data_IF_828199343285
#
_entry.id   IF_828199343285
#
_cell.length_a   1.000
_cell.length_b   1.000
_cell.length_c   1.000
_cell.angle_alpha   90.00
_cell.angle_beta   90.00
_cell.angle_gamma   90.00
#
_symmetry.space_group_name_H-M   'P 1'
#
loop_
_entity.id
_entity.type
_entity.pdbx_description
1 polymer ?
#
# COMPACT_ATOMS: atom_id res chain seq x y z
N UNK A 1 -11.62 -55.76 79.92
CA UNK A 1 -11.32 -56.00 78.13
C UNK A 1 -11.77 -54.54 77.45
N UNK A 2 -10.98 -53.34 77.27
CA UNK A 2 -11.49 -52.33 76.94
C UNK A 2 -10.57 -52.35 75.48
N UNK A 3 -10.92 -52.19 74.51
CA UNK A 3 -10.43 -51.82 73.38
C UNK A 3 -10.87 -50.15 72.41
N UNK A 4 -9.51 -49.75 72.98
CA UNK A 4 -9.21 -48.23 72.06
C UNK A 4 -8.77 -48.43 70.66
N UNK A 5 -9.81 -47.49 69.72
CA UNK A 5 -9.82 -47.48 68.76
C UNK A 5 -9.01 -46.18 68.45
N UNK A 6 -8.07 -45.97 67.82
CA UNK A 6 -7.29 -45.10 66.74
C UNK A 6 -7.94 -44.50 65.76
N UNK A 7 -8.06 -43.22 66.18
CA UNK A 7 -8.41 -42.62 64.71
C UNK A 7 -7.78 -42.40 63.15
N UNK A 8 -8.03 -42.73 62.10
CA UNK A 8 -7.13 -42.35 61.33
C UNK A 8 -7.00 -41.00 60.59
N UNK A 9 -5.82 -40.66 61.13
CA UNK A 9 -6.00 -38.95 60.36
C UNK A 9 -5.58 -39.06 58.73
N UNK A 10 -6.62 -38.42 58.48
CA UNK A 10 -6.71 -38.38 56.37
C UNK A 10 -5.77 -36.79 56.14
N UNK A 11 -4.36 -37.37 55.48
CA UNK A 11 -3.74 -36.39 55.06
C UNK A 11 -4.37 -35.75 54.31
N UNK A 12 -5.21 -34.40 53.83
CA UNK A 12 -5.09 -34.43 52.57
C UNK A 12 -4.38 -33.59 52.07
N UNK A 13 -3.40 -34.35 51.29
CA UNK A 13 -2.71 -33.30 50.44
C UNK A 13 -3.34 -33.14 48.94
N UNK A 14 -3.37 -31.19 49.61
CA UNK A 14 -3.26 -30.21 48.31
C UNK A 14 -2.16 -29.86 47.32
N UNK A 15 -2.67 -30.84 46.49
CA UNK A 15 -1.36 -30.63 44.76
C UNK A 15 -1.87 -29.01 44.18
N UNK A 16 -1.02 -28.20 45.27
CA UNK A 16 -0.97 -27.29 44.21
C UNK A 16 0.30 -27.43 42.87
N UNK A 17 -1.07 -27.49 42.02
CA UNK A 17 -0.55 -27.35 40.42
C UNK A 17 -0.49 -26.23 40.13
N UNK A 18 1.09 -25.70 40.16
CA UNK A 18 1.71 -24.60 39.67
C UNK A 18 1.54 -24.78 37.94
N UNK A 19 0.67 -24.16 37.39
CA UNK A 19 0.90 -24.22 36.21
C UNK A 19 1.67 -22.40 36.08
N UNK A 20 2.92 -23.25 35.21
CA UNK A 20 3.71 -22.07 34.97
C UNK A 20 3.24 -22.03 33.40
N UNK A 21 2.46 -20.17 33.79
CA UNK A 21 2.68 -19.41 32.44
C UNK A 21 3.86 -19.39 32.07
N UNK A 22 4.47 -19.81 31.14
CA UNK A 22 5.52 -19.40 30.43
C UNK A 22 4.76 -18.21 29.59
N UNK A 23 5.50 -17.28 29.91
CA UNK A 23 5.02 -15.95 29.32
C UNK A 23 5.58 -16.02 27.71
N UNK A 24 4.33 -15.84 27.17
CA UNK A 24 4.49 -16.28 26.05
C UNK A 24 5.60 -15.09 25.09
N UNK A 25 6.45 -15.13 24.50
CA UNK A 25 7.58 -13.65 24.65
C UNK A 25 6.41 -12.98 23.49
N UNK A 26 6.01 -11.94 23.85
CA UNK A 26 5.29 -11.12 22.86
C UNK A 26 5.87 -11.38 21.25
N UNK A 27 4.95 -11.61 20.20
CA UNK A 27 5.26 -11.64 18.88
C UNK A 27 5.59 -10.53 18.19
N UNK A 28 6.64 -11.05 17.71
CA UNK A 28 7.04 -9.76 16.78
C UNK A 28 6.51 -10.01 15.26
N UNK A 29 6.15 -8.40 14.68
CA UNK A 29 5.88 -8.61 13.63
C UNK A 29 6.55 -7.95 12.37
N UNK A 30 7.44 -8.23 11.52
CA UNK A 30 8.17 -7.41 10.75
C UNK A 30 7.27 -6.76 9.54
N UNK A 31 7.65 -5.36 9.78
CA UNK A 31 6.60 -4.57 9.17
C UNK A 31 8.08 -3.91 7.80
N UNK A 32 8.17 -4.47 6.45
CA UNK A 32 8.84 -4.22 5.52
C UNK A 32 8.05 -2.84 4.12
N UNK A 33 8.91 -2.13 4.48
CA UNK A 33 8.05 -1.05 3.27
C UNK A 33 9.16 -0.64 2.26
N UNK A 34 9.06 -0.71 1.11
CA UNK A 34 9.87 0.32 0.36
C UNK A 34 9.88 1.76 0.10
N UNK A 35 9.31 2.08 0.67
CA UNK A 35 9.06 3.89 0.82
C UNK A 35 9.58 4.27 2.24
N UNK A 36 9.52 5.41 2.77
CA UNK A 36 9.74 6.34 3.78
C UNK A 36 8.96 6.38 4.96
N UNK A 37 9.62 6.47 6.24
CA UNK A 37 8.22 6.40 7.13
C UNK A 37 7.30 7.66 7.29
N UNK A 38 7.88 8.95 6.82
CA UNK A 38 7.14 10.25 6.60
C UNK A 38 6.03 10.12 5.57
N UNK A 39 6.74 9.40 4.29
CA UNK A 39 5.57 9.29 3.41
C UNK A 39 4.63 8.57 3.02
N UNK A 40 4.96 7.52 4.31
CA UNK A 40 3.47 6.44 4.52
C UNK A 40 3.26 6.09 6.41
N UNK A 41 3.57 7.51 6.76
CA UNK A 41 2.89 7.34 8.05
C UNK A 41 1.46 7.11 8.26
N UNK A 42 0.39 7.14 7.34
CA UNK A 42 -0.83 6.71 7.34
C UNK A 42 -0.74 5.84 7.30
N UNK A 43 -0.38 5.00 6.46
CA UNK A 43 -0.48 3.32 6.08
C UNK A 43 -0.02 3.01 6.74
N UNK A 44 1.31 3.03 7.63
CA UNK A 44 1.67 2.93 9.21
C UNK A 44 0.73 2.96 10.00
N UNK A 45 -0.22 3.75 10.07
CA UNK A 45 -1.62 4.16 11.05
C UNK A 45 -2.46 2.96 11.34
N UNK A 46 -2.64 3.28 9.88
CA UNK A 46 -3.73 2.26 9.13
C UNK A 46 -3.57 0.57 9.73
N UNK A 47 -2.70 0.43 9.08
CA UNK A 47 -2.22 -1.28 9.48
C UNK A 47 -2.20 -1.51 11.24
N UNK A 48 -1.60 -0.53 12.01
CA UNK A 48 -1.84 -0.83 13.30
C UNK A 48 -3.46 -0.60 13.50
N UNK A 49 -4.27 0.03 13.10
CA UNK A 49 -5.29 0.06 13.72
C UNK A 49 -6.21 -1.36 13.55
N UNK A 50 -5.81 -1.81 11.55
CA UNK A 50 -6.23 -3.13 11.65
C UNK A 50 -5.69 -3.99 12.57
N UNK A 51 -4.61 -4.44 13.15
CA UNK A 51 -3.85 -5.24 14.24
C UNK A 51 -4.59 -4.91 15.36
N UNK A 52 -5.17 -3.82 15.39
CA UNK A 52 -5.74 -3.27 17.04
C UNK A 52 -7.36 -4.51 17.01
N UNK A 53 -8.14 -3.88 16.25
CA UNK A 53 -9.08 -4.75 15.40
C UNK A 53 -9.26 -6.29 15.60
N UNK A 54 -8.34 -6.81 15.72
CA UNK A 54 -8.17 -8.21 16.40
C UNK A 54 -7.53 -8.77 17.62
N UNK A 55 -7.52 -7.22 18.26
CA UNK A 55 -6.87 -7.74 20.02
C UNK A 55 -5.10 -7.46 20.07
N UNK A 56 -4.36 -7.23 18.80
CA UNK A 56 -3.08 -6.97 19.38
C UNK A 56 -2.68 -5.43 18.93
N UNK A 57 -2.67 -4.65 20.36
CA UNK A 57 -2.08 -3.34 20.61
C UNK A 57 -0.44 -3.54 20.41
N UNK A 58 -0.24 -2.68 19.40
CA UNK A 58 1.44 -2.08 19.27
C UNK A 58 2.37 -2.11 20.38
N UNK A 59 2.86 -2.42 21.01
CA UNK A 59 3.66 -2.06 22.42
C UNK A 59 3.11 -3.00 23.89
N UNK A 60 2.26 -3.42 24.02
CA UNK A 60 1.41 -4.28 24.81
C UNK A 60 1.33 -5.97 24.47
N UNK A 61 0.57 -5.88 23.24
CA UNK A 61 0.52 -7.41 22.74
C UNK A 61 1.13 -7.77 21.37
N UNK A 62 1.80 -6.93 21.00
CA UNK A 62 2.36 -7.39 19.68
C UNK A 62 3.41 -6.17 19.61
N UNK A 63 4.59 -6.67 18.99
CA UNK A 63 5.89 -5.97 18.93
C UNK A 63 6.19 -5.37 17.43
N UNK A 64 6.24 -3.97 16.72
CA UNK A 64 5.97 -4.06 15.27
C UNK A 64 7.30 -3.80 15.12
N UNK A 65 8.42 -4.54 14.41
CA UNK A 65 10.12 -4.22 13.95
C UNK A 65 9.66 -3.45 12.45
N UNK A 66 9.79 -2.35 12.10
CA UNK A 66 9.84 -1.39 10.88
C UNK A 66 11.16 -1.55 10.37
N UNK A 67 11.47 -2.22 8.79
CA UNK A 67 11.96 -1.85 8.10
C UNK A 67 11.97 -1.25 6.94
N UNK A 68 12.01 0.28 6.49
CA UNK A 68 12.02 0.57 5.73
C UNK A 68 13.00 1.15 4.85
N UNK A 69 12.91 1.16 3.55
CA UNK A 69 14.02 1.18 2.33
C UNK A 69 14.06 2.79 1.45
N UNK A 70 13.14 3.15 2.19
CA UNK A 70 13.21 4.53 2.00
C UNK A 70 13.25 5.30 0.79
N UNK A 71 12.93 4.23 -0.05
CA UNK A 71 12.32 4.36 -1.35
C UNK A 71 14.09 4.15 -2.57
N UNK A 72 14.89 3.33 -1.80
CA UNK A 72 16.15 2.40 -2.02
C UNK A 72 15.63 1.40 -2.72
N UNK A 73 14.90 0.45 -3.00
CA UNK A 73 14.47 -0.89 -3.73
C UNK A 73 15.92 -1.98 -3.31
N UNK A 74 16.82 -1.21 -3.76
CA UNK A 74 18.10 -2.00 -3.83
C UNK A 74 18.24 -2.34 -2.57
N UNK A 75 17.71 -1.96 -1.44
CA UNK A 75 18.33 -2.47 -0.08
C UNK A 75 17.40 -3.78 0.52
N UNK A 76 15.81 -3.97 -0.20
CA UNK A 76 14.49 -4.74 0.24
C UNK A 76 15.60 -6.04 0.27
N UNK A 77 16.56 -6.98 0.00
CA UNK A 77 17.61 -8.11 -0.04
C UNK A 77 17.29 -8.01 1.27
N UNK A 78 18.14 -7.53 2.17
CA UNK A 78 19.01 -6.78 3.15
C UNK A 78 18.52 -6.66 4.09
N UNK A 79 17.13 -5.50 3.99
CA UNK A 79 15.79 -5.45 5.01
C UNK A 79 15.26 -6.68 5.66
N UNK A 80 14.73 -7.68 4.82
CA UNK A 80 13.78 -8.77 4.80
C UNK A 80 15.01 -9.59 5.54
N UNK A 81 16.47 -9.96 5.02
CA UNK A 81 17.02 -11.04 5.77
C UNK A 81 17.19 -10.33 7.26
N UNK A 82 17.21 -9.20 7.56
CA UNK A 82 17.40 -8.68 8.76
C UNK A 82 15.83 -9.30 9.85
N UNK A 83 15.00 -9.37 9.14
CA UNK A 83 13.17 -9.53 9.75
C UNK A 83 13.15 -11.35 9.89
N UNK A 84 13.72 -12.19 8.60
CA UNK A 84 14.08 -13.61 9.09
C UNK A 84 14.83 -13.76 10.03
N UNK A 85 16.40 -13.18 9.91
CA UNK A 85 16.90 -13.77 11.05
C UNK A 85 16.42 -13.11 12.75
N UNK A 86 15.85 -12.35 13.00
CA UNK A 86 15.30 -12.04 14.03
C UNK A 86 14.10 -13.02 13.92
N UNK A 87 13.15 -13.68 13.41
CA UNK A 87 12.18 -14.39 13.47
C UNK A 87 11.10 -14.48 13.96
N UNK A 88 10.53 -13.09 13.23
CA UNK A 88 9.54 -12.50 13.16
C UNK A 88 8.49 -13.77 12.71
N UNK A 89 7.45 -12.89 13.79
CA UNK A 89 5.92 -14.83 13.58
C UNK A 89 5.32 -13.94 12.41
N UNK A 90 5.27 -12.82 11.23
CA UNK A 90 4.62 -12.67 10.79
C UNK A 90 5.62 -11.70 9.75
N UNK A 91 5.44 -11.40 8.10
CA UNK A 91 6.05 -9.93 7.84
C UNK A 91 4.74 -9.76 6.91
N UNK A 92 4.40 -8.61 6.91
CA UNK A 92 3.79 -7.57 6.08
C UNK A 92 5.03 -6.87 5.28
N UNK A 93 4.44 -6.88 3.51
CA UNK A 93 5.15 -6.46 2.26
C UNK A 93 4.48 -5.89 1.59
N UNK A 94 5.04 -4.37 1.45
CA UNK A 94 4.27 -3.73 0.27
C UNK A 94 4.90 -4.47 -1.33
N UNK A 95 4.22 -3.46 -2.18
CA UNK A 95 4.04 -4.44 -4.00
C UNK A 95 6.04 -4.20 -4.05
N UNK A 96 6.68 -3.43 -3.89
CA UNK A 96 8.10 -3.79 -4.41
C UNK A 96 9.00 -4.38 -3.31
N UNK A 97 8.30 -4.57 -2.34
CA UNK A 97 9.02 -5.83 -1.13
C UNK A 97 8.69 -6.95 -1.08
N UNK A 98 7.58 -7.22 -1.93
CA UNK A 98 6.73 -8.54 -1.69
C UNK A 98 7.72 -10.07 -2.38
N UNK A 99 8.30 -9.65 -3.63
CA UNK A 99 9.12 -10.77 -4.42
C UNK A 99 10.31 -10.68 -3.31
N UNK A 100 11.25 -10.00 -2.81
CA UNK A 100 11.79 -10.16 -1.67
C UNK A 100 11.78 -10.82 -0.78
N UNK A 101 10.77 -10.72 0.24
CA UNK A 101 9.82 -11.00 1.53
C UNK A 101 9.74 -12.83 0.59
N UNK A 102 9.06 -13.17 -0.17
CA UNK A 102 8.65 -14.22 -0.85
C UNK A 102 10.04 -15.28 -0.98
N UNK A 103 11.04 -14.47 -1.41
CA UNK A 103 12.36 -15.09 -2.24
C UNK A 103 13.11 -15.50 -0.62
N UNK A 104 13.24 -14.84 0.57
CA UNK A 104 14.04 -14.51 1.73
C UNK A 104 13.43 -15.62 2.84
N UNK A 105 12.12 -16.54 2.54
CA UNK A 105 11.21 -17.40 3.66
C UNK A 105 10.62 -18.33 2.38
N UNK A 106 10.28 -19.46 2.91
CA UNK A 106 9.00 -20.19 3.12
C UNK A 106 8.44 -20.04 3.75
N UNK A 107 8.69 -20.24 5.09
CA UNK A 107 7.95 -20.98 6.48
C UNK A 107 7.67 -19.76 7.05
N UNK A 108 7.75 -18.54 7.18
CA UNK A 108 7.97 -17.23 7.71
C UNK A 108 6.13 -16.50 6.92
N UNK A 109 5.08 -16.31 7.55
CA UNK A 109 4.07 -15.96 6.92
C UNK A 109 4.34 -14.58 6.44
N UNK A 110 3.35 -14.32 5.09
CA UNK A 110 3.78 -13.19 4.42
C UNK A 110 2.05 -12.56 4.56
N UNK A 111 2.19 -11.32 4.79
CA UNK A 111 0.79 -10.59 4.09
C UNK A 111 0.96 -9.27 3.53
N UNK A 112 1.08 -9.42 2.25
CA UNK A 112 1.17 -8.49 1.34
C UNK A 112 -0.06 -7.26 1.13
N UNK A 113 0.25 -6.15 0.40
CA UNK A 113 -0.51 -5.17 -0.49
C UNK A 113 0.09 -4.88 -1.70
N UNK A 114 -0.62 -5.59 -2.71
CA UNK A 114 -0.10 -5.40 -4.01
C UNK A 114 -1.02 -4.45 -4.84
N UNK A 115 -0.18 -3.58 -5.84
CA UNK A 115 -0.93 -3.01 -6.86
C UNK A 115 -1.23 -3.48 -7.73
N UNK A 116 -1.00 -4.97 -8.23
CA UNK A 116 -0.80 -5.67 -9.23
C UNK A 116 -1.90 -6.96 -8.89
N UNK A 117 -1.98 -7.61 -9.81
CA UNK A 117 -2.67 -9.04 -9.92
C UNK A 117 -1.61 -10.17 -9.38
N UNK A 118 -1.51 -10.41 -7.84
CA UNK A 118 -1.11 -11.09 -7.22
C UNK A 118 -0.60 -12.84 -7.52
N UNK A 119 -2.05 -13.24 -8.79
CA UNK A 119 -1.86 -14.33 -8.81
C UNK A 119 -1.24 -14.54 -10.62
N UNK A 120 -1.33 -13.38 -11.45
CA UNK A 120 -0.58 -13.37 -12.60
C UNK A 120 1.43 -13.16 -12.16
N UNK A 121 1.14 -12.49 -10.75
CA UNK A 121 2.87 -12.13 -10.34
C UNK A 121 3.12 -13.89 -9.84
N UNK A 122 2.70 -14.64 -9.79
CA UNK A 122 2.82 -16.01 -9.08
C UNK A 122 2.98 -15.84 -7.89
N UNK A 123 2.27 -14.94 -7.03
CA UNK A 123 2.56 -14.25 -4.85
C UNK A 123 1.48 -15.58 -4.51
N UNK A 124 0.38 -16.17 -5.49
CA UNK A 124 -0.16 -16.96 -4.78
C UNK A 124 -0.84 -17.63 -5.96
N UNK A 125 -1.18 -18.83 -5.69
CA UNK A 125 -1.67 -19.91 -6.63
C UNK A 125 -3.24 -19.59 -7.12
N UNK A 126 -4.07 -18.60 -6.47
CA UNK A 126 -5.59 -18.53 -6.76
C UNK A 126 -5.92 -17.12 -5.53
N UNK A 127 -6.51 -16.17 -5.55
CA UNK A 127 -7.24 -15.29 -4.63
C UNK A 127 -7.90 -16.10 -3.39
N UNK A 128 -8.64 -16.97 -3.84
CA UNK A 128 -9.59 -17.40 -2.90
C UNK A 128 -8.55 -18.81 -2.09
N UNK A 129 -7.67 -19.49 -2.95
CA UNK A 129 -6.55 -20.00 -2.37
C UNK A 129 -5.25 -19.85 -2.55
N UNK A 130 -4.84 -19.10 -1.83
CA UNK A 130 -3.29 -18.61 -1.83
C UNK A 130 -2.27 -19.53 -2.31
N UNK A 131 -2.04 -20.70 -1.05
CA UNK A 131 -1.74 -22.00 -1.62
C UNK A 131 -0.23 -22.28 -1.06
N UNK A 132 0.24 -21.49 -0.30
CA UNK A 132 1.54 -20.93 0.03
C UNK A 132 1.59 -20.29 1.81
N UNK A 133 2.72 -19.52 1.75
CA UNK A 133 2.66 -19.06 3.35
C UNK A 133 2.17 -17.04 2.79
N UNK A 134 1.72 -16.92 1.47
CA UNK A 134 1.79 -15.59 1.21
C UNK A 134 -0.10 -15.28 1.16
N UNK A 135 -0.68 -14.31 1.18
CA UNK A 135 -1.89 -13.73 1.49
C UNK A 135 -2.34 -12.19 1.79
N UNK A 136 -2.83 -11.35 1.33
CA UNK A 136 -2.69 -10.01 1.93
C UNK A 136 -3.87 -9.64 0.74
N UNK A 137 -3.64 -8.46 0.61
CA UNK A 137 -4.87 -7.35 -0.34
C UNK A 137 -4.44 -6.92 -1.58
N UNK A 138 -5.18 -7.39 -2.82
CA UNK A 138 -4.69 -6.86 -3.98
C UNK A 138 -5.33 -5.35 -4.14
N UNK A 139 -4.39 -4.14 -4.42
CA UNK A 139 -5.42 -2.91 -4.58
C UNK A 139 -5.65 -2.63 -6.58
N UNK A 140 -5.01 -3.84 -6.67
CA UNK A 140 -5.13 -3.35 -8.49
C UNK A 140 -4.98 -2.04 -8.92
N UNK A 141 -4.03 -1.32 -8.39
CA UNK A 141 -3.83 0.25 -9.00
C UNK A 141 -3.36 0.21 -9.77
N UNK A 142 -2.71 -0.52 -10.47
CA UNK A 142 -1.66 -0.39 -11.67
C UNK A 142 -2.28 -0.54 -12.88
N UNK A 143 -3.61 -1.47 -12.65
CA UNK A 143 -4.56 -1.46 -14.06
C UNK A 143 -5.35 -0.41 -14.21
N UNK A 144 -5.55 0.76 -13.00
CA UNK A 144 -6.60 1.89 -13.27
C UNK A 144 -5.60 2.64 -14.00
N UNK A 145 -4.24 3.15 -14.37
CA UNK A 145 -3.80 4.00 -14.89
C UNK A 145 -4.18 4.82 -16.06
N UNK A 146 -4.85 3.15 -17.08
CA UNK A 146 -5.44 3.57 -18.31
C UNK A 146 -6.52 4.07 -18.25
N UNK A 147 -7.52 4.46 -17.31
CA UNK A 147 -8.91 4.87 -16.78
C UNK A 147 -8.19 6.60 -16.35
N UNK A 148 -7.53 6.58 -15.34
CA UNK A 148 -6.85 7.90 -15.12
C UNK A 148 -6.46 8.65 -16.04
N UNK A 149 -5.71 8.10 -16.95
CA UNK A 149 -5.64 9.63 -18.46
C UNK A 149 -7.17 9.57 -18.61
N UNK A 150 -7.88 8.93 -19.15
CA UNK A 150 -9.10 9.24 -19.99
C UNK A 150 -10.07 10.22 -18.48
N UNK A 151 -10.14 10.20 -17.56
CA UNK A 151 -10.53 10.75 -16.21
C UNK A 151 -9.64 12.51 -16.60
N UNK A 152 -8.28 12.32 -16.80
CA UNK A 152 -7.43 13.79 -16.35
C UNK A 152 -7.85 14.27 -17.90
N UNK A 153 -7.71 13.50 -19.20
CA UNK A 153 -8.53 14.00 -20.28
C UNK A 153 -9.43 14.80 -20.48
N UNK A 154 -10.90 14.80 -19.56
CA UNK A 154 -12.24 14.88 -19.81
C UNK A 154 -11.89 15.51 -18.58
N UNK A 155 -11.46 15.88 -17.94
CA UNK A 155 -11.54 16.88 -16.84
C UNK A 155 -10.65 18.45 -17.23
N UNK A 156 -9.95 18.51 -18.01
CA UNK A 156 -8.92 19.12 -18.79
C UNK A 156 -9.12 19.06 -20.28
N UNK A 157 -10.26 20.59 -20.60
CA UNK A 157 -10.50 20.53 -21.95
C UNK A 157 -9.22 20.53 -23.50
N UNK A 158 -9.29 20.24 -24.07
CA UNK A 158 -8.63 20.45 -25.27
C UNK A 158 -7.12 19.62 -25.06
N UNK A 159 -7.00 18.48 -24.02
CA UNK A 159 -6.14 18.18 -23.80
C UNK A 159 -5.44 17.14 -25.36
N UNK A 160 -3.97 17.30 -25.69
CA UNK A 160 -3.51 16.44 -26.93
C UNK A 160 -2.25 16.12 -25.82
N UNK A 161 -1.72 16.87 -25.54
CA UNK A 161 -0.27 16.62 -24.96
C UNK A 161 -0.32 15.87 -23.35
N UNK A 162 -0.08 14.98 -23.05
CA UNK A 162 0.30 14.59 -21.51
C UNK A 162 1.93 13.74 -21.30
N UNK A 163 2.31 14.33 -20.21
CA UNK A 163 3.38 14.33 -19.96
C UNK A 163 3.05 12.98 -18.56
N UNK A 164 3.62 12.00 -18.70
CA UNK A 164 3.42 10.67 -17.37
C UNK A 164 4.77 10.97 -16.87
N UNK A 165 4.77 11.17 -15.44
CA UNK A 165 5.91 10.71 -14.41
C UNK A 165 6.20 9.34 -14.42
N UNK A 166 6.97 8.50 -14.76
CA UNK A 166 7.21 6.65 -14.24
C UNK A 166 8.27 6.43 -13.52
N UNK A 167 7.96 6.33 -12.16
CA UNK A 167 9.59 5.39 -12.22
C UNK A 167 9.40 4.69 -12.64
N UNK A 168 10.87 3.96 -13.60
CA UNK A 168 11.62 2.90 -14.01
C UNK A 168 11.97 1.57 -12.97
N UNK A 169 12.35 1.85 -12.02
CA UNK A 169 12.55 1.41 -10.93
C UNK A 169 11.22 0.64 -10.50
N UNK A 170 10.67 1.22 -10.56
CA UNK A 170 9.25 -0.10 -10.13
C UNK A 170 8.66 -0.95 -11.17
N UNK A 171 9.00 -1.77 -9.69
CA UNK A 171 8.90 -3.59 -11.38
C UNK A 171 7.30 -3.17 -12.71
N UNK A 172 6.53 -3.07 -12.41
CA UNK A 172 5.40 -2.91 -12.83
C UNK A 172 5.61 -1.54 -13.59
N UNK A 173 6.32 -0.85 -14.04
CA UNK A 173 6.37 0.21 -14.84
C UNK A 173 6.07 0.12 -16.27
N UNK A 174 6.68 -0.73 -16.70
CA UNK A 174 6.83 -1.09 -18.11
C UNK A 174 5.37 -1.58 -18.81
N UNK A 175 4.79 -2.00 -18.32
CA UNK A 175 3.68 -2.36 -18.26
C UNK A 175 2.63 -1.75 -17.44
N UNK A 176 2.75 -0.74 -17.37
CA UNK A 176 1.73 0.65 -16.59
C UNK A 176 1.74 1.42 -17.93
N UNK A 177 2.86 1.28 -18.38
CA UNK A 177 3.53 2.63 -19.57
C UNK A 177 2.73 1.91 -20.86
N UNK A 178 3.12 0.65 -21.23
CA UNK A 178 1.92 0.07 -22.41
C UNK A 178 0.59 0.35 -22.09
N UNK A 179 0.40 -0.22 -20.95
CA UNK A 179 -1.26 -0.02 -20.78
C UNK A 179 -1.70 1.74 -21.22
N UNK A 180 -1.45 2.43 -20.61
CA UNK A 180 -1.16 3.89 -20.94
C UNK A 180 -0.85 4.72 -22.25
N UNK A 181 0.17 3.54 -22.82
CA UNK A 181 -0.07 4.18 -24.69
C UNK A 181 -1.03 3.58 -25.21
N UNK A 182 -1.92 2.08 -25.12
CA UNK A 182 -2.66 1.47 -25.46
C UNK A 182 -4.24 2.71 -25.40
N UNK A 183 -4.43 3.06 -24.10
CA UNK A 183 -5.49 3.93 -23.41
C UNK A 183 -5.10 5.54 -24.59
N UNK A 184 -3.88 6.12 -24.82
CA UNK A 184 -3.45 7.24 -25.78
C UNK A 184 -4.11 7.05 -26.68
N UNK A 185 -3.66 5.86 -28.03
CA UNK A 185 -4.08 6.04 -29.22
C UNK A 185 -5.81 5.93 -29.21
N UNK A 186 -6.24 5.22 -28.34
CA UNK A 186 -7.80 5.66 -27.94
C UNK A 186 -8.44 6.64 -28.07
N UNK A 187 -7.69 7.78 -27.58
CA UNK A 187 -8.14 8.78 -26.41
C UNK A 187 -7.45 10.20 -27.71
N UNK A 188 -7.07 10.16 -28.70
CA UNK A 188 -6.39 10.70 -29.39
C UNK A 188 -5.64 11.57 -28.91
N UNK A 189 -4.56 11.14 -27.61
CA UNK A 189 -3.11 11.83 -27.11
C UNK A 189 -2.18 11.66 -27.29
N UNK A 190 -1.16 12.70 -27.31
CA UNK A 190 -0.14 12.37 -27.68
C UNK A 190 0.54 12.28 -26.01
N UNK A 191 1.36 11.47 -25.27
CA UNK A 191 1.58 10.94 -24.10
C UNK A 191 3.38 11.09 -24.23
N UNK A 192 4.09 11.75 -23.63
CA UNK A 192 5.51 11.67 -23.53
C UNK A 192 5.89 11.08 -22.20
N UNK A 193 6.26 10.50 -22.22
CA UNK A 193 7.17 10.12 -20.56
C UNK A 193 8.32 10.08 -20.04
N UNK A 194 7.96 10.57 -18.87
CA UNK A 194 9.11 11.16 -17.96
C UNK A 194 9.75 10.18 -16.84
N UNK A 195 11.14 9.55 -16.80
CA UNK A 195 11.80 8.87 -15.89
C UNK A 195 12.05 9.42 -14.64
N UNK A 196 11.41 9.06 -13.56
CA UNK A 196 11.68 9.48 -11.97
C UNK A 196 11.83 8.40 -11.48
N UNK A 197 13.29 7.88 -10.81
CA UNK A 197 13.50 7.28 -9.72
C UNK A 197 14.40 8.05 -8.80
N UNK A 198 14.50 9.51 -8.87
CA UNK A 198 15.18 10.40 -7.22
C UNK A 198 13.99 11.49 -7.30
N UNK A 199 14.31 12.67 -6.34
CA UNK A 199 13.80 13.82 -5.85
C UNK A 199 14.35 14.96 -7.48
N UNK A 200 15.32 15.08 -7.58
CA UNK A 200 16.72 15.51 -9.20
C UNK A 200 15.77 15.14 -10.12
N UNK A 201 15.60 13.76 -10.42
CA UNK A 201 14.82 13.40 -11.92
C UNK A 201 13.62 14.25 -11.88
N UNK A 202 12.81 14.47 -10.57
CA UNK A 202 11.59 14.94 -10.70
C UNK A 202 11.68 16.31 -10.87
N UNK A 203 12.72 16.87 -10.66
CA UNK A 203 12.44 18.62 -10.62
C UNK A 203 13.67 18.81 -12.18
N UNK A 204 14.44 17.94 -12.43
CA UNK A 204 14.25 17.69 -13.87
C UNK A 204 13.16 17.52 -14.76
N UNK A 205 12.84 16.60 -14.48
CA UNK A 205 11.87 16.40 -15.32
C UNK A 205 10.22 17.66 -15.56
N UNK A 206 10.43 18.48 -14.33
CA UNK A 206 9.36 19.81 -14.03
C UNK A 206 10.09 20.89 -15.12
N UNK A 207 12.07 20.73 -15.15
CA UNK A 207 12.38 22.09 -16.13
C UNK A 207 11.99 21.20 -17.34
N UNK A 208 11.80 20.31 -17.78
CA UNK A 208 11.87 19.81 -19.18
C UNK A 208 10.54 20.43 -19.39
N UNK A 209 9.59 20.60 -18.42
CA UNK A 209 8.12 20.74 -19.22
C UNK A 209 7.59 22.14 -19.01
N UNK A 210 8.66 22.58 -18.32
CA UNK A 210 8.56 24.06 -18.78
C UNK A 210 8.67 24.74 -20.48
N UNK A 211 9.98 24.40 -21.06
CA UNK A 211 10.36 24.49 -22.23
C UNK A 211 9.41 23.76 -23.22
N UNK A 212 9.04 22.37 -23.17
CA UNK A 212 8.04 21.61 -23.48
C UNK A 212 6.72 21.45 -23.05
N UNK A 213 5.91 22.62 -22.66
CA UNK A 213 4.91 22.45 -21.85
C UNK A 213 3.85 21.32 -22.12
N UNK A 214 3.09 20.58 -21.41
CA UNK A 214 2.02 19.55 -21.67
C UNK A 214 0.50 20.66 -21.29
N UNK A 215 0.04 19.79 -21.43
CA UNK A 215 -1.90 20.33 -21.64
C UNK A 215 -2.31 20.04 -20.27
N UNK A 216 -1.66 18.25 -20.09
CA UNK A 216 -1.67 18.01 -19.01
C UNK A 216 -0.54 16.80 -18.19
N UNK A 217 -0.65 16.58 -16.96
CA UNK A 217 0.26 15.31 -16.21
C UNK A 217 -0.73 14.75 -15.55
N UNK A 218 0.37 13.54 -15.68
CA UNK A 218 -0.52 12.33 -15.37
C UNK A 218 0.36 11.71 -13.86
N UNK A 219 0.61 11.40 -12.94
CA UNK A 219 2.05 10.58 -11.83
C UNK A 219 1.31 9.29 -12.07
N UNK A 220 2.21 8.83 -12.70
CA UNK A 220 2.69 7.47 -12.53
C UNK A 220 2.18 6.75 -11.39
N UNK A 221 1.85 5.44 -11.01
CA UNK A 221 1.41 4.47 -9.77
C UNK A 221 2.53 4.27 -9.24
N UNK A 222 2.70 3.99 -7.38
CA UNK A 222 3.49 3.40 -6.78
C UNK A 222 4.28 4.25 -6.24
N UNK A 223 5.13 3.50 -4.61
CA UNK A 223 5.00 4.51 -3.48
C UNK A 223 6.26 5.05 -3.78
N UNK A 224 7.41 5.22 -4.66
CA UNK A 224 8.25 6.03 -4.57
C UNK A 224 7.24 7.79 -4.91
N UNK A 225 6.66 8.06 -5.75
CA UNK A 225 5.66 9.13 -6.37
C UNK A 225 4.77 9.80 -5.09
N UNK A 226 3.99 8.56 -4.92
CA UNK A 226 3.02 8.54 -3.90
C UNK A 226 4.04 9.04 -2.99
N UNK A 227 5.03 8.56 -1.98
CA UNK A 227 5.82 9.41 -0.80
C UNK A 227 5.85 10.66 -1.33
N UNK A 228 6.26 11.50 -2.45
CA UNK A 228 6.55 12.87 -3.01
C UNK A 228 5.39 13.50 -3.53
N UNK A 229 4.25 13.47 -3.00
CA UNK A 229 3.05 13.96 -3.60
C UNK A 229 3.27 15.20 -2.89
N UNK A 230 3.63 15.99 -1.82
CA UNK A 230 4.00 17.33 -1.62
C UNK A 230 4.49 17.73 -2.54
N UNK A 231 6.12 17.11 -3.08
CA UNK A 231 6.84 17.83 -4.42
C UNK A 231 5.74 18.33 -5.12
N UNK A 232 5.65 17.01 -5.93
CA UNK A 232 4.68 16.99 -7.12
C UNK A 232 3.73 17.88 -7.31
N UNK A 233 3.17 17.91 -6.13
CA UNK A 233 2.05 19.15 -6.28
C UNK A 233 2.49 20.51 -6.18
N UNK A 234 3.60 21.07 -5.69
CA UNK A 234 3.79 22.29 -5.30
C UNK A 234 4.86 22.54 -6.29
N UNK A 235 5.12 21.53 -7.30
CA UNK A 235 6.13 21.86 -8.49
C UNK A 235 4.76 21.74 -9.66
N UNK A 236 3.52 21.08 -9.26
CA UNK A 236 2.39 20.81 -10.71
C UNK A 236 1.62 22.36 -10.37
N UNK A 237 1.53 22.54 -9.27
CA UNK A 237 0.96 24.29 -8.98
C UNK A 237 1.78 25.54 -9.69
N UNK A 238 3.27 25.21 -9.33
CA UNK A 238 3.80 26.47 -9.42
C UNK A 238 4.44 26.62 -10.99
N UNK A 239 4.00 25.07 -11.96
CA UNK A 239 3.71 25.48 -13.05
C UNK A 239 2.51 25.70 -13.94
N UNK A 240 1.65 25.81 -12.88
CA UNK A 240 -0.22 25.52 -13.28
C UNK A 240 -0.30 24.47 -14.58
N UNK A 241 0.26 23.21 -14.27
CA UNK A 241 -0.03 22.06 -14.52
C UNK A 241 -1.45 21.53 -14.41
N UNK A 242 -2.37 21.39 -14.87
CA UNK A 242 -2.87 20.31 -14.35
C UNK A 242 -2.88 19.09 -14.38
N UNK A 243 -3.12 18.31 -13.07
CA UNK A 243 -2.31 16.84 -12.74
C UNK A 243 -2.90 15.89 -12.16
N UNK A 244 -3.03 14.51 -12.47
CA UNK A 244 -3.85 13.57 -12.07
C UNK A 244 -3.21 12.47 -11.06
N UNK A 245 -3.56 11.95 -9.85
CA UNK A 245 -2.78 11.90 -9.13
C UNK A 245 -3.53 9.84 -9.00
N UNK A 246 -3.00 9.40 -8.30
CA UNK A 246 -3.57 7.63 -8.19
C UNK A 246 -4.15 7.74 -6.61
N UNK A 247 -3.57 8.71 -5.67
CA UNK A 247 -4.45 8.67 -4.28
C UNK A 247 -4.88 9.35 -3.68
N UNK A 248 -6.55 9.11 -3.21
CA UNK A 248 -7.45 10.43 -2.51
C UNK A 248 -6.32 11.47 -1.66
N UNK A 249 -4.89 11.08 -1.04
CA UNK A 249 -3.87 11.66 -0.40
C UNK A 249 -3.37 12.68 -1.18
N UNK A 250 -3.26 12.67 -2.03
CA UNK A 250 -2.68 13.49 -3.45
C UNK A 250 -3.84 14.70 -3.47
N UNK A 251 -5.54 13.93 -4.16
CA UNK A 251 -6.43 15.15 -4.02
C UNK A 251 -6.25 16.50 -3.11
N UNK A 252 -6.60 15.48 -1.70
CA UNK A 252 -6.59 16.28 -0.44
C UNK A 252 -5.36 17.00 -0.24
N UNK A 253 -4.61 16.95 -0.25
CA UNK A 253 -3.19 17.99 0.08
C UNK A 253 -2.76 18.74 -1.51
N UNK A 254 -3.82 18.91 -2.11
CA UNK A 254 -3.99 19.99 -3.48
C UNK A 254 -3.59 19.61 -4.68
N UNK A 255 -3.60 18.59 -5.26
CA UNK A 255 -3.73 18.03 -6.26
C UNK A 255 -4.90 17.99 -7.03
N UNK A 256 -4.89 18.02 -8.44
CA UNK A 256 -6.57 18.41 -9.35
C UNK A 256 -7.63 17.12 -9.08
N UNK A 257 -6.73 16.15 -9.19
CA UNK A 257 -7.91 14.88 -9.31
C UNK A 257 -7.34 13.60 -9.02
N UNK A 258 -7.30 12.53 -8.18
CA UNK A 258 -7.00 11.27 -8.04
C UNK A 258 -8.28 10.33 -8.40
N UNK A 259 -7.68 9.10 -9.02
CA UNK A 259 -8.75 8.22 -9.10
C UNK A 259 -7.82 6.37 -8.65
N UNK A 260 -8.39 5.65 -7.93
CA UNK A 260 -7.65 5.03 -7.59
C UNK A 260 -8.21 4.38 -6.08
N UNK A 261 -7.81 3.09 -5.87
CA UNK A 261 -8.36 2.48 -4.42
C UNK A 261 -7.68 3.16 -3.07
N UNK A 262 -8.81 3.19 -2.27
CA UNK A 262 -8.02 3.41 -1.08
C UNK A 262 -7.41 3.05 -0.43
N UNK A 263 -6.04 2.91 -0.51
CA UNK A 263 -4.87 2.06 -0.14
C UNK A 263 -4.60 1.86 2.08
N UNK A 264 -5.07 3.05 2.03
CA UNK A 264 -5.45 3.19 3.54
C UNK A 264 -5.82 1.64 4.14
N UNK A 265 -7.06 2.09 3.74
CA UNK A 265 -7.90 0.74 3.74
C UNK A 265 -7.47 -1.05 3.59
N UNK A 266 -6.70 -1.22 2.64
CA UNK A 266 -5.99 -2.02 2.47
C UNK A 266 -4.73 -2.32 3.02
N UNK A 267 -4.13 -1.20 3.61
CA UNK A 267 -3.26 -1.59 4.96
C UNK A 267 -3.81 -1.79 6.22
N UNK A 268 -4.90 -1.30 6.78
CA UNK A 268 -5.76 -1.79 7.84
C UNK A 268 -6.27 -2.97 7.55
N UNK A 269 -6.60 -3.43 6.33
CA UNK A 269 -6.95 -5.10 6.06
C UNK A 269 -5.52 -6.28 6.10
N UNK A 270 -4.83 -5.52 5.77
CA UNK A 270 -3.46 -6.54 6.25
C UNK A 270 -3.32 -6.52 7.50
N UNK A 271 -3.13 -4.92 8.04
CA UNK A 271 -3.26 -4.88 9.31
C UNK A 271 -3.97 -6.43 10.33
N UNK A 272 -5.61 -6.49 9.68
CA UNK A 272 -6.36 -7.61 10.41
C UNK A 272 -5.71 -8.96 10.19
N UNK A 273 -5.48 -9.24 8.70
CA UNK A 273 -4.54 -10.62 8.10
C UNK A 273 -3.98 -10.98 8.85
N UNK A 274 -2.88 -9.98 9.02
CA UNK A 274 -1.57 -10.17 10.40
C UNK A 274 -2.06 -10.96 11.57
N UNK A 275 -3.09 -10.04 12.15
CA UNK A 275 -3.77 -10.23 13.65
C UNK A 275 -4.60 -11.94 13.75
N UNK A 276 -4.55 -12.21 12.61
CA UNK A 276 -5.53 -13.09 12.22
C UNK A 276 -4.37 -14.57 12.16
N UNK A 277 -3.15 -14.65 11.37
CA UNK A 277 -2.22 -15.29 11.51
C UNK A 277 -1.61 -15.33 12.60
N UNK A 278 -1.39 -14.18 13.73
CA UNK A 278 -1.29 -14.48 14.96
C UNK A 278 -2.05 -15.07 15.97
N UNK A 279 -3.17 -15.32 15.63
CA UNK A 279 -4.38 -16.11 16.36
C UNK A 279 -4.02 -17.57 15.95
N UNK A 280 -3.13 -17.89 14.84
CA UNK A 280 -2.90 -19.48 14.45
C UNK A 280 -3.56 -19.80 12.65
N UNK A 281 -4.68 -18.76 12.11
CA UNK A 281 -4.91 -18.72 11.24
C UNK A 281 -3.98 -19.07 10.05
N UNK A 282 -3.87 -20.15 9.01
CA UNK A 282 -2.71 -20.32 7.86
C UNK A 282 -2.77 -19.30 7.18
N UNK A 283 -2.08 -18.76 6.37
CA UNK A 283 -1.85 -17.73 5.21
C UNK A 283 -2.46 -18.29 3.86
N UNK A 284 -2.45 -19.87 3.72
CA UNK A 284 -2.95 -20.83 2.88
C UNK A 284 -4.44 -21.02 2.76
N UNK A 285 -5.24 -20.60 3.50
CA UNK A 285 -6.08 -20.78 4.12
C UNK A 285 -7.18 -19.13 4.08
N UNK A 286 -6.84 -18.39 4.13
CA UNK A 286 -7.12 -16.83 4.53
C UNK A 286 -7.18 -16.28 2.49
N UNK A 287 -8.38 -16.42 2.05
CA UNK A 287 -8.38 -15.64 0.77
C UNK A 287 -7.40 -14.29 0.89
N UNK A 288 -7.08 -13.72 -0.41
CA UNK A 288 -6.62 -12.56 -0.94
C UNK A 288 -7.88 -11.90 -0.96
N UNK A 289 -8.17 -10.47 -0.09
CA UNK A 289 -9.03 -9.64 -0.53
C UNK A 289 -8.29 -8.76 -1.62
N UNK A 290 -9.60 -8.35 -2.45
CA UNK A 290 -9.73 -7.31 -3.43
C UNK A 290 -10.05 -5.84 -2.58
N UNK A 291 -9.23 -5.02 -3.10
CA UNK A 291 -9.59 -3.64 -2.49
C UNK A 291 -10.93 -3.23 -3.72
N UNK A 292 -11.97 -3.21 -3.69
CA UNK A 292 -12.83 -3.23 -4.99
C UNK A 292 -13.49 -1.75 -5.30
N UNK A 293 -13.15 -0.80 -3.51
CA UNK A 293 -13.91 0.50 -3.75
C UNK A 293 -12.44 1.34 -4.36
N UNK A 294 -12.89 1.87 -5.36
CA UNK A 294 -12.10 2.96 -6.14
C UNK A 294 -12.89 3.98 -6.21
N UNK A 295 -12.12 5.10 -5.44
CA UNK A 295 -12.44 6.56 -5.48
C UNK A 295 -12.20 7.73 -6.62
N UNK A 296 -13.28 8.28 -7.13
CA UNK A 296 -12.50 9.09 -7.97
C UNK A 296 -13.36 10.38 -7.34
N UNK A 297 -11.81 11.33 -7.07
CA UNK A 297 -11.98 12.59 -6.27
C UNK A 297 -11.26 13.62 -7.49
N UNK A 298 -12.03 15.12 -7.19
CA UNK A 298 -11.72 16.07 -7.48
C UNK A 298 -11.64 17.37 -6.60
N UNK A 299 -10.60 17.94 -6.82
CA UNK A 299 -10.16 19.25 -5.69
C UNK A 299 -10.70 20.44 -6.55
N UNK A 300 -12.30 20.76 -6.37
CA UNK A 300 -12.57 22.39 -6.82
C UNK A 300 -11.94 23.53 -6.91
N UNK A 301 -11.11 23.24 -5.56
CA UNK A 301 -10.07 24.71 -5.51
C UNK A 301 -8.88 24.40 -6.15
N UNK A 302 -8.44 23.97 -6.69
CA UNK A 302 -7.56 23.52 -7.49
C UNK A 302 -8.09 23.37 -9.15
N UNK A 303 -8.92 23.01 -9.21
CA UNK A 303 -9.26 23.51 -10.32
C UNK A 303 -9.98 24.74 -10.87
N UNK A 304 -10.19 25.18 -9.98
CA UNK A 304 -10.85 27.02 -9.45
C UNK A 304 -9.39 27.84 -10.00
N UNK A 305 -7.81 27.74 -9.23
CA UNK A 305 -6.95 28.21 -9.56
C UNK A 305 -6.16 27.97 -11.12
N UNK A 306 -6.82 26.82 -11.16
CA UNK A 306 -6.07 26.43 -12.86
C UNK A 306 -7.46 27.09 -13.65
N UNK A 307 -8.34 27.63 -13.49
CA UNK A 307 -9.24 28.26 -14.25
C UNK A 307 -10.02 27.44 -15.18
N UNK A 308 -9.94 26.24 -14.46
CA UNK A 308 -10.57 24.54 -15.56
C UNK A 308 -12.47 25.05 -15.05
N UNK A 309 -12.74 24.64 -16.15
CA UNK A 309 -14.40 24.63 -16.26
C UNK A 309 -14.67 23.21 -16.10
N UNK A 310 -14.59 22.36 -14.95
CA UNK A 310 -15.10 21.22 -14.56
C UNK A 310 -16.82 21.10 -15.18
N UNK A 311 -16.35 19.78 -16.30
CA UNK A 311 -18.20 19.38 -16.92
C UNK A 311 -18.73 19.11 -15.92
N UNK A 312 -20.17 19.28 -15.82
CA UNK A 312 -21.12 19.09 -14.35
C UNK A 312 -21.45 17.58 -14.42
N UNK A 313 -21.46 16.79 -15.58
CA UNK A 313 -21.21 14.78 -15.58
C UNK A 313 -20.29 14.77 -14.88
N UNK A 314 -19.04 15.07 -14.97
CA UNK A 314 -17.69 14.84 -13.90
C UNK A 314 -17.82 14.84 -12.50
N UNK A 315 -18.27 15.96 -12.39
CA UNK A 315 -18.49 16.40 -10.93
C UNK A 315 -19.69 15.07 -10.28
N UNK A 316 -20.86 14.80 -11.15
CA UNK A 316 -21.62 14.24 -10.43
C UNK A 316 -21.11 12.90 -10.55
N UNK A 317 -20.21 12.45 -11.54
CA UNK A 317 -19.11 10.99 -11.30
C UNK A 317 -18.56 11.18 -10.02
N UNK A 318 -18.25 11.76 -9.67
CA UNK A 318 -16.94 12.03 -8.69
C UNK A 318 -17.64 11.54 -7.60
N UNK A 319 -16.83 10.58 -6.62
CA UNK A 319 -17.18 10.15 -5.34
C UNK A 319 -17.19 11.39 -4.58
N UNK A 320 -16.30 12.25 -5.28
CA UNK A 320 -15.99 13.33 -3.92
C UNK A 320 -15.54 14.87 -4.45
N UNK A 321 -16.15 16.39 -3.99
CA UNK A 321 -15.33 17.34 -4.77
C UNK A 321 -15.17 18.15 -4.06
N UNK A 322 -14.01 18.10 -3.56
CA UNK A 322 -13.10 19.03 -2.25
C UNK A 322 -13.61 20.46 -2.41
N UNK A 323 -13.97 21.35 -1.92
CA UNK A 323 -14.24 22.50 -1.99
C UNK A 323 -13.95 23.42 -1.02
#
# INVERSE_FOLDING_TARGET
MVWKRLPWSICIAVAFSLTAAFGQSMPVVGFLNSASPSGYAQMAAAFREGLKQTGFVPGESVQIEYRWANDSYDKLPELVQQLVQRRVAVIFANSPSIPHAKNATNSIPIVFTSGDDPVRLGFVASLNRPGGNLTGVAIMSNELAAKRLSLLRDLVPNTRRVAVLINTDFGPSSRVRTDIENAAKALPVDVTFLRTGSDHEIEEAFALMTTDRPDALLIGPGPFLDSRRSLLISLAQNSSIPTGYETRASAEAGGLTSYGANVADAYRQAGTYVGRILKGEKPSEIPVALATKVEFIINGRTAKTLNLQVNPNLLSAADEVIE
#
